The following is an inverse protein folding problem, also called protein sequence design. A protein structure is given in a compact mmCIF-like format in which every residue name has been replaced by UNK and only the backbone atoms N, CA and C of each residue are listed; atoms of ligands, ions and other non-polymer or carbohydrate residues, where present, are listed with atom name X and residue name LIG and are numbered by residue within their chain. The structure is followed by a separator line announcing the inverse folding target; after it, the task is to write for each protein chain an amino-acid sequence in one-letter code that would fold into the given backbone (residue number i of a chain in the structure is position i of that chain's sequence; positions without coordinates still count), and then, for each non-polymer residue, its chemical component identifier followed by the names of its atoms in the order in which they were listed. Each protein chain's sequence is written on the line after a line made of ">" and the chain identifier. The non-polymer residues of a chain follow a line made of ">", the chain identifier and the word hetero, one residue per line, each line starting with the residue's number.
data_IF_399805009702
#
_entry.id   IF_399805009702
#
_cell.length_a   1.000
_cell.length_b   1.000
_cell.length_c   1.000
_cell.angle_alpha   90.00
_cell.angle_beta   90.00
_cell.angle_gamma   90.00
#
_symmetry.space_group_name_H-M   'P 1'
#
loop_
_entity.id
_entity.type
_entity.pdbx_description
1 polymer ?
#
# COMPACT_ATOMS: atom_id res chain seq x y z
N UNK A 1 -39.85 39.88 -48.59
CA UNK A 1 -38.87 39.09 -48.94
C UNK A 1 -38.58 38.18 -47.31
N UNK A 2 -39.28 37.21 -47.25
CA UNK A 2 -38.89 36.63 -46.01
C UNK A 2 -38.18 35.27 -46.21
N UNK A 3 -36.98 35.12 -45.87
CA UNK A 3 -35.95 34.01 -46.56
C UNK A 3 -36.27 32.88 -45.18
N UNK A 4 -37.17 31.84 -45.10
CA UNK A 4 -37.11 31.11 -44.18
C UNK A 4 -36.23 29.63 -44.13
N UNK A 5 -35.37 29.45 -43.07
CA UNK A 5 -33.98 28.56 -43.40
C UNK A 5 -34.53 27.20 -42.86
N UNK A 6 -34.76 26.29 -43.74
CA UNK A 6 -35.14 25.19 -42.87
C UNK A 6 -33.82 24.31 -42.69
N UNK A 7 -33.53 24.43 -40.97
CA UNK A 7 -32.19 23.47 -40.50
C UNK A 7 -32.87 22.12 -40.88
N UNK A 8 -32.64 21.00 -41.59
CA UNK A 8 -32.79 19.95 -41.04
C UNK A 8 -32.07 19.60 -40.34
N UNK A 9 -31.99 18.96 -39.11
CA UNK A 9 -31.37 18.17 -38.66
C UNK A 9 -31.30 17.25 -38.70
N UNK A 10 -30.55 16.48 -39.05
CA UNK A 10 -30.35 14.94 -39.94
C UNK A 10 -29.59 14.36 -38.85
N UNK A 11 -30.45 13.95 -37.51
CA UNK A 11 -30.07 13.26 -36.36
C UNK A 11 -29.52 11.53 -36.60
N UNK A 12 -28.05 11.55 -37.07
CA UNK A 12 -27.57 10.26 -37.23
C UNK A 12 -27.30 10.08 -35.91
N UNK A 13 -28.58 9.07 -35.36
CA UNK A 13 -28.05 8.54 -34.15
C UNK A 13 -27.30 7.30 -34.38
N UNK A 14 -25.88 7.46 -33.80
CA UNK A 14 -24.72 6.19 -33.97
C UNK A 14 -25.79 5.53 -33.12
N UNK A 15 -26.05 4.63 -32.98
CA UNK A 15 -26.41 3.28 -32.20
C UNK A 15 -25.26 2.69 -31.52
N UNK A 16 -24.88 3.27 -30.76
CA UNK A 16 -23.98 2.71 -29.55
C UNK A 16 -24.17 1.60 -29.45
N UNK A 17 -23.92 0.53 -29.44
CA UNK A 17 -24.45 -0.93 -29.23
C UNK A 17 -24.13 -1.13 -27.71
N UNK A 18 -25.25 -1.51 -27.22
CA UNK A 18 -25.29 -1.39 -25.42
C UNK A 18 -24.64 -2.43 -25.17
N UNK A 19 -23.74 -2.75 -24.54
CA UNK A 19 -23.09 -4.26 -23.90
C UNK A 19 -24.07 -4.43 -22.87
N UNK A 20 -24.14 -5.61 -22.64
CA UNK A 20 -25.11 -5.84 -21.38
C UNK A 20 -24.06 -5.65 -20.12
N UNK A 21 -24.02 -5.43 -19.00
CA UNK A 21 -23.19 -5.63 -17.58
C UNK A 21 -23.43 -7.26 -17.53
N UNK A 22 -22.55 -7.29 -16.74
CA UNK A 22 -22.31 -8.68 -15.99
C UNK A 22 -23.98 -8.75 -14.58
N UNK A 23 -24.03 -10.31 -14.41
CA UNK A 23 -25.33 -10.66 -13.85
C UNK A 23 -25.05 -9.78 -12.22
N UNK A 24 -25.73 -9.36 -11.56
CA UNK A 24 -25.56 -8.56 -10.30
C UNK A 24 -26.65 -8.81 -9.70
N UNK A 25 -26.76 -8.78 -8.37
CA UNK A 25 -27.52 -8.23 -6.97
C UNK A 25 -28.67 -7.11 -7.58
N UNK A 26 -30.08 -6.75 -7.32
CA UNK A 26 -30.93 -5.64 -7.92
C UNK A 26 -30.45 -4.53 -6.49
N UNK A 27 -29.98 -3.32 -7.21
CA UNK A 27 -29.62 -2.79 -6.41
C UNK A 27 -30.47 -1.91 -5.66
N UNK A 28 -30.40 -1.10 -4.45
CA UNK A 28 -31.74 -0.34 -4.03
C UNK A 28 -30.91 0.97 -4.77
N UNK A 29 -31.81 2.01 -4.53
CA UNK A 29 -32.08 3.46 -5.03
C UNK A 29 -31.05 3.89 -4.50
N UNK A 30 -30.18 4.86 -5.19
CA UNK A 30 -29.00 5.51 -4.52
C UNK A 30 -27.71 4.88 -3.76
N UNK A 31 -28.03 3.90 -2.98
CA UNK A 31 -27.06 3.14 -2.18
C UNK A 31 -26.59 2.14 -2.50
N UNK A 32 -27.23 1.25 -3.71
CA UNK A 32 -26.50 -0.02 -4.46
C UNK A 32 -26.94 -0.91 -3.32
N UNK A 33 -25.94 -1.75 -3.57
CA UNK A 33 -26.14 -3.05 -2.73
C UNK A 33 -25.34 -2.73 -1.22
N UNK A 34 -25.17 -1.77 -0.66
CA UNK A 34 -24.28 -1.14 0.87
C UNK A 34 -24.86 -1.73 1.64
N UNK A 35 -25.97 -1.50 2.05
CA UNK A 35 -27.02 -1.82 3.54
C UNK A 35 -26.26 -3.47 3.53
N UNK A 36 -26.70 -4.01 2.47
CA UNK A 36 -26.26 -5.83 2.41
C UNK A 36 -24.75 -5.94 2.71
N UNK A 37 -24.35 -5.20 2.22
CA UNK A 37 -22.85 -5.50 2.28
C UNK A 37 -22.53 -5.24 3.76
N UNK A 38 -22.84 -4.28 4.52
CA UNK A 38 -22.81 -3.40 5.92
C UNK A 38 -23.24 -4.47 6.80
N UNK A 39 -24.07 -5.75 6.40
CA UNK A 39 -24.30 -6.50 7.74
C UNK A 39 -24.17 -7.69 7.14
N UNK A 40 -23.17 -7.71 6.20
CA UNK A 40 -22.81 -9.22 6.01
C UNK A 40 -21.19 -9.40 5.96
N UNK A 41 -20.42 -8.29 6.72
CA UNK A 41 -18.90 -8.35 6.96
C UNK A 41 -18.18 -9.70 7.48
N UNK A 42 -16.79 -9.54 6.70
CA UNK A 42 -16.38 -9.15 6.11
C UNK A 42 -16.73 -9.08 4.30
N UNK A 43 -16.46 -8.07 3.56
CA UNK A 43 -16.59 -7.95 1.99
C UNK A 43 -16.42 -8.79 1.30
N UNK A 44 -15.36 -8.97 1.29
CA UNK A 44 -14.81 -10.38 0.24
C UNK A 44 -16.31 -11.65 0.69
N UNK A 45 -16.22 -11.79 1.95
CA UNK A 45 -16.71 -13.14 2.36
C UNK A 45 -18.34 -13.05 1.39
N UNK A 46 -18.50 -12.10 2.11
CA UNK A 46 -19.88 -11.62 1.22
C UNK A 46 -20.34 -11.59 -0.12
N UNK A 47 -19.41 -11.00 -1.00
CA UNK A 47 -18.94 -11.02 -2.28
C UNK A 47 -18.74 -12.22 -2.52
N UNK A 48 -17.87 -13.56 -1.95
CA UNK A 48 -18.10 -14.79 -2.83
C UNK A 48 -19.02 -15.72 -2.43
N UNK A 49 -19.99 -15.53 -1.06
CA UNK A 49 -21.27 -15.79 -0.92
C UNK A 49 -22.04 -15.90 -1.70
N UNK A 50 -22.40 -14.25 -2.35
CA UNK A 50 -23.70 -14.03 -3.50
C UNK A 50 -23.09 -14.27 -4.88
N UNK A 51 -21.59 -14.29 -5.14
CA UNK A 51 -21.61 -15.34 -6.45
C UNK A 51 -21.69 -16.38 -6.43
N UNK A 52 -21.26 -17.49 -5.15
CA UNK A 52 -22.02 -18.48 -5.03
C UNK A 52 -23.49 -18.97 -5.24
N UNK A 53 -24.26 -18.05 -5.03
CA UNK A 53 -25.40 -18.05 -4.45
C UNK A 53 -26.09 -17.57 -5.84
N UNK A 54 -25.59 -16.65 -6.71
CA UNK A 54 -26.02 -16.27 -7.97
C UNK A 54 -25.63 -16.88 -9.23
N UNK A 55 -24.72 -18.58 -8.59
CA UNK A 55 -23.98 -19.34 -9.61
C UNK A 55 -23.61 -18.81 -10.62
N UNK A 56 -22.41 -17.55 -10.82
CA UNK A 56 -21.63 -16.95 -11.76
C UNK A 56 -20.39 -16.98 -11.02
N UNK A 57 -19.63 -16.57 -12.42
CA UNK A 57 -17.96 -16.32 -12.09
C UNK A 57 -18.14 -15.09 -12.07
N UNK A 58 -18.27 -14.13 -12.46
CA UNK A 58 -18.50 -12.61 -13.06
C UNK A 58 -19.83 -11.77 -12.30
N UNK A 59 -19.37 -11.02 -11.60
CA UNK A 59 -20.87 -10.29 -11.49
C UNK A 59 -20.67 -8.40 -11.35
N UNK A 60 -21.49 -7.92 -11.05
CA UNK A 60 -21.42 -6.23 -11.18
C UNK A 60 -22.08 -5.96 -9.84
N UNK A 61 -21.86 -5.66 -9.16
CA UNK A 61 -22.16 -5.28 -7.87
C UNK A 61 -22.02 -3.66 -7.48
N UNK A 62 -23.23 -3.19 -7.73
CA UNK A 62 -23.30 -1.34 -7.35
C UNK A 62 -23.07 -1.36 -5.94
N UNK A 63 -21.91 -0.53 -5.47
CA UNK A 63 -22.11 0.18 -3.93
C UNK A 63 -22.23 1.60 -4.61
N UNK A 64 -23.25 2.25 -3.90
CA UNK A 64 -23.23 3.97 -3.99
C UNK A 64 -23.46 3.87 -5.58
N UNK A 65 -22.46 5.10 -5.73
CA UNK A 65 -21.94 5.64 -7.11
C UNK A 65 -21.00 4.34 -7.84
N UNK A 66 -20.17 3.36 -7.38
CA UNK A 66 -19.26 2.87 -7.96
C UNK A 66 -19.93 1.28 -8.56
N UNK A 67 -19.49 0.84 -9.51
CA UNK A 67 -19.48 -0.49 -9.50
C UNK A 67 -17.89 -1.62 -9.55
N UNK A 68 -18.75 -2.45 -8.49
CA UNK A 68 -17.54 -3.51 -8.31
C UNK A 68 -17.86 -4.72 -9.41
N UNK A 69 -16.76 -5.07 -9.90
CA UNK A 69 -16.70 -6.14 -10.56
C UNK A 69 -15.93 -7.93 -10.44
N UNK A 70 -16.29 -8.38 -9.55
CA UNK A 70 -15.99 -9.32 -8.72
C UNK A 70 -15.60 -10.44 -9.92
N UNK A 71 -14.52 -11.58 -9.52
CA UNK A 71 -14.35 -12.86 -10.45
C UNK A 71 -14.03 -13.35 -9.76
N UNK A 72 -14.20 -14.70 -9.53
CA UNK A 72 -14.21 -15.77 -9.67
C UNK A 72 -13.29 -17.08 -10.34
N UNK A 73 -13.33 -16.91 -11.45
CA UNK A 73 -12.71 -17.96 -13.18
C UNK A 73 -11.18 -17.18 -13.36
N UNK A 74 -10.79 -18.28 -13.07
CA UNK A 74 -9.47 -18.09 -13.13
C UNK A 74 -8.80 -17.37 -14.85
N UNK A 75 -9.38 -18.15 -15.79
CA UNK A 75 -9.90 -17.68 -17.38
C UNK A 75 -10.41 -16.62 -17.27
N UNK A 76 -11.32 -16.20 -17.01
CA UNK A 76 -11.20 -14.67 -16.81
C UNK A 76 -10.73 -13.88 -16.39
N UNK A 77 -10.16 -14.67 -14.94
CA UNK A 77 -8.61 -13.39 -14.63
C UNK A 77 -8.02 -13.40 -15.38
N UNK A 78 -7.53 -14.20 -16.31
CA UNK A 78 -6.25 -14.14 -17.34
C UNK A 78 -6.90 -13.04 -18.87
N UNK A 79 -8.08 -12.71 -18.68
CA UNK A 79 -8.45 -12.12 -19.86
C UNK A 79 -7.70 -10.39 -19.12
N UNK A 80 -8.39 -10.21 -18.36
CA UNK A 80 -7.96 -8.45 -17.61
C UNK A 80 -6.84 -8.41 -16.88
N UNK A 81 -6.18 -9.73 -16.19
CA UNK A 81 -5.22 -9.34 -15.79
C UNK A 81 -3.52 -9.78 -16.86
N UNK A 82 -3.90 -10.17 -17.80
CA UNK A 82 -2.57 -10.29 -18.88
C UNK A 82 -3.14 -9.96 -20.35
N UNK A 83 -4.32 -10.19 -20.94
CA UNK A 83 -4.80 -10.18 -22.29
C UNK A 83 -4.69 -8.52 -22.65
N UNK A 84 -5.40 -7.96 -21.40
CA UNK A 84 -5.95 -6.57 -21.64
C UNK A 84 -5.53 -6.08 -20.52
N UNK A 85 -4.02 -6.41 -19.89
CA UNK A 85 -3.68 -5.95 -18.54
C UNK A 85 -3.55 -4.22 -18.78
N UNK A 86 -3.01 -3.49 -19.73
CA UNK A 86 -2.88 -2.24 -19.94
C UNK A 86 -4.28 -1.40 -20.15
N UNK A 87 -5.35 -1.93 -20.21
CA UNK A 87 -6.72 -0.94 -19.93
C UNK A 87 -7.01 -1.48 -18.60
N UNK A 88 -6.71 -2.30 -17.81
CA UNK A 88 -6.93 -2.45 -16.38
C UNK A 88 -5.98 -2.57 -15.52
N UNK A 89 -4.85 -1.52 -16.08
CA UNK A 89 -3.77 -1.87 -15.02
C UNK A 89 -3.97 -0.48 -13.99
N UNK A 90 -4.87 0.37 -13.87
CA UNK A 90 -5.22 0.99 -13.14
C UNK A 90 -5.76 0.85 -11.98
N UNK A 91 -5.98 1.62 -10.96
CA UNK A 91 -5.98 1.28 -9.52
C UNK A 91 -6.97 2.55 -9.09
N UNK A 92 -8.51 2.20 -8.35
CA UNK A 92 -9.06 2.49 -7.64
C UNK A 92 -8.95 3.96 -7.18
N UNK A 93 -8.74 5.18 -7.33
CA UNK A 93 -8.48 6.27 -6.41
C UNK A 93 -9.42 6.17 -4.95
N UNK A 94 -9.12 5.97 -3.99
CA UNK A 94 -9.32 6.37 -2.59
C UNK A 94 -8.95 7.60 -1.67
N UNK A 95 -10.03 7.96 -0.63
CA UNK A 95 -10.11 9.15 -0.08
C UNK A 95 -8.40 8.97 1.01
N UNK A 96 -8.12 7.51 1.28
CA UNK A 96 -7.37 6.29 1.67
C UNK A 96 -6.05 6.90 1.25
N UNK A 97 -5.76 6.39 -0.26
CA UNK A 97 -4.83 6.28 -1.15
C UNK A 97 -4.61 7.82 -0.77
N UNK A 98 -5.13 8.71 -1.83
CA UNK A 98 -5.18 10.05 -1.46
C UNK A 98 -4.56 10.60 -0.54
N UNK A 99 -4.30 10.64 0.86
CA UNK A 99 -4.24 10.86 1.87
C UNK A 99 -2.64 10.89 1.91
N UNK A 100 -2.12 9.40 1.94
CA UNK A 100 -1.50 8.88 1.97
C UNK A 100 -0.16 9.20 1.10
N UNK A 101 -0.30 8.60 0.17
CA UNK A 101 0.71 9.61 -0.97
C UNK A 101 0.57 11.17 -1.51
N UNK A 102 -0.08 11.94 -0.24
CA UNK A 102 0.12 13.33 -0.50
C UNK A 102 -0.41 13.97 -1.77
N UNK A 103 -1.91 13.48 -2.19
CA UNK A 103 -2.34 13.94 -3.46
C UNK A 103 -1.89 12.85 -4.51
N UNK A 104 -1.55 11.37 -4.37
CA UNK A 104 -1.37 10.79 -5.88
C UNK A 104 0.32 10.79 -6.65
N UNK A 105 0.67 11.71 -5.73
CA UNK A 105 2.24 11.71 -6.25
C UNK A 105 3.13 10.40 -6.06
N UNK A 106 2.79 9.29 -5.76
CA UNK A 106 3.80 8.39 -5.89
C UNK A 106 3.24 7.19 -6.37
N UNK A 107 4.47 6.09 -6.94
CA UNK A 107 4.07 4.88 -7.89
C UNK A 107 2.60 3.94 -7.85
N UNK A 108 2.97 3.39 -6.38
CA UNK A 108 1.53 2.91 -6.27
C UNK A 108 -0.04 3.42 -6.13
N UNK A 109 -0.04 4.34 -6.87
CA UNK A 109 -1.51 5.42 -6.36
C UNK A 109 -1.10 6.28 -7.39
N UNK A 110 -0.03 6.41 -8.07
CA UNK A 110 -0.72 7.95 -9.26
C UNK A 110 -1.32 7.13 -10.70
N UNK A 111 -2.36 7.85 -10.72
CA UNK A 111 -3.10 7.77 -12.35
C UNK A 111 -1.80 7.28 -13.71
N UNK A 112 -2.43 6.43 -14.60
CA UNK A 112 -1.24 6.12 -15.52
C UNK A 112 -0.96 7.41 -16.40
N UNK A 113 0.17 7.49 -16.81
CA UNK A 113 0.65 9.26 -17.60
C UNK A 113 2.37 9.38 -17.16
N UNK A 114 2.58 10.38 -17.69
CA UNK A 114 4.19 10.83 -17.17
C UNK A 114 4.58 10.68 -15.72
N UNK A 115 3.86 10.96 -14.84
CA UNK A 115 4.48 10.72 -13.61
C UNK A 115 4.17 9.36 -13.01
N UNK A 116 3.35 8.47 -13.49
CA UNK A 116 3.53 6.99 -12.99
C UNK A 116 4.93 6.60 -14.31
N UNK A 117 5.41 6.57 -15.50
CA UNK A 117 6.36 6.51 -16.30
C UNK A 117 7.04 7.04 -15.33
N UNK A 118 7.69 7.91 -14.80
CA UNK A 118 8.78 8.60 -14.00
C UNK A 118 9.13 7.30 -13.18
N UNK A 119 7.67 7.69 -12.00
CA UNK A 119 8.07 7.25 -10.50
C UNK A 119 8.76 5.47 -11.11
N UNK A 120 7.78 4.56 -12.05
CA UNK A 120 7.98 3.28 -12.42
C UNK A 120 9.52 3.41 -12.93
N UNK A 121 10.04 3.96 -13.47
CA UNK A 121 11.48 4.09 -13.54
C UNK A 121 12.31 4.03 -12.57
N UNK A 122 12.45 4.89 -11.55
CA UNK A 122 12.99 5.49 -10.96
C UNK A 122 12.79 3.89 -9.43
N UNK A 123 11.64 3.40 -9.41
CA UNK A 123 10.97 2.09 -8.94
C UNK A 123 12.18 0.98 -9.32
N UNK A 124 12.00 0.82 -10.63
CA UNK A 124 12.54 -0.40 -11.00
C UNK A 124 14.01 -0.50 -11.34
N UNK A 125 14.60 0.47 -11.76
CA UNK A 125 16.19 0.82 -11.66
C UNK A 125 16.72 1.67 -10.50
N UNK A 126 16.20 2.02 -9.74
CA UNK A 126 16.77 3.09 -8.90
C UNK A 126 16.75 2.22 -7.68
N UNK A 127 15.75 1.74 -7.05
CA UNK A 127 15.00 1.25 -6.21
C UNK A 127 15.62 -0.10 -5.65
N UNK A 128 14.93 -0.82 -6.67
CA UNK A 128 14.50 -2.02 -6.77
C UNK A 128 14.92 -2.93 -7.73
N UNK A 129 16.23 -2.80 -8.43
CA UNK A 129 17.22 -2.90 -9.46
C UNK A 129 17.79 -4.33 -8.28
N UNK A 130 18.46 -5.52 -9.32
CA UNK A 130 19.06 -6.77 -8.60
C UNK A 130 20.42 -6.30 -7.54
N UNK A 131 20.95 -4.92 -8.53
CA UNK A 131 22.40 -4.45 -7.91
C UNK A 131 22.02 -3.60 -6.76
N UNK A 132 20.58 -3.11 -6.36
CA UNK A 132 20.62 -2.14 -5.39
C UNK A 132 20.17 -3.16 -4.15
N UNK A 133 19.21 -4.40 -4.27
CA UNK A 133 19.00 -5.56 -3.85
C UNK A 133 20.29 -5.78 -3.27
N UNK A 134 21.05 -6.25 -3.89
CA UNK A 134 22.38 -7.25 -3.05
C UNK A 134 23.01 -5.64 -2.25
N UNK A 135 23.17 -4.27 -2.80
CA UNK A 135 23.27 -2.95 -2.24
C UNK A 135 23.62 -2.87 -0.82
N UNK A 136 22.07 -3.15 -0.59
CA UNK A 136 20.97 -3.23 0.67
C UNK A 136 21.30 -4.81 1.59
N UNK A 137 22.09 -5.73 1.07
CA UNK A 137 22.13 -6.87 1.58
C UNK A 137 22.44 -6.90 3.19
N UNK A 138 23.58 -6.30 3.54
CA UNK A 138 24.18 -6.29 4.72
C UNK A 138 23.52 -6.06 5.92
N UNK A 139 22.67 -4.98 5.73
CA UNK A 139 21.51 -3.92 6.37
C UNK A 139 20.41 -5.07 6.64
N UNK A 140 20.00 -5.78 5.88
CA UNK A 140 18.81 -7.00 5.75
C UNK A 140 19.57 -7.95 7.05
N UNK A 141 21.02 -8.12 6.57
CA UNK A 141 22.16 -9.53 7.47
C UNK A 141 21.49 -9.02 9.19
N UNK A 142 22.45 -7.81 8.86
CA UNK A 142 22.19 -6.67 10.55
C UNK A 142 20.60 -6.88 11.01
N UNK A 143 19.73 -6.57 10.26
CA UNK A 143 18.82 -6.63 11.03
C UNK A 143 18.25 -8.09 11.23
N UNK A 144 18.42 -8.97 10.66
CA UNK A 144 17.84 -10.71 10.98
C UNK A 144 18.96 -10.78 12.43
N UNK A 145 20.08 -10.12 12.17
CA UNK A 145 21.18 -10.60 13.27
C UNK A 145 20.30 -10.04 14.61
N UNK A 146 19.74 -9.00 14.48
CA UNK A 146 19.64 -7.82 15.93
C UNK A 146 18.05 -9.10 16.43
N UNK A 147 16.89 -9.62 15.05
CA UNK A 147 16.13 -9.97 15.50
C UNK A 147 16.30 -11.19 16.48
N UNK A 148 17.47 -12.23 15.78
CA UNK A 148 18.29 -13.46 16.39
C UNK A 148 18.50 -12.65 17.70
N UNK A 149 19.24 -12.21 18.27
CA UNK A 149 19.65 -11.18 19.47
C UNK A 149 18.33 -11.25 20.56
N UNK A 150 17.09 -10.59 19.65
CA UNK A 150 16.18 -10.16 20.73
C UNK A 150 15.17 -11.43 21.16
N UNK A 151 15.01 -12.40 20.12
CA UNK A 151 14.72 -13.42 20.78
C UNK A 151 15.35 -14.33 21.72
N UNK A 152 15.98 -14.41 21.45
CA UNK A 152 17.26 -15.24 22.44
C UNK A 152 17.45 -14.42 23.80
N UNK A 153 17.79 -13.07 23.84
CA UNK A 153 17.38 -12.87 25.17
C UNK A 153 16.06 -12.85 25.53
N UNK A 154 14.75 -12.65 24.92
CA UNK A 154 13.79 -13.06 25.28
C UNK A 154 13.24 -14.58 26.08
N UNK A 155 14.25 -15.22 25.55
CA UNK A 155 14.22 -16.97 25.76
C UNK A 155 15.49 -17.24 27.29
N UNK A 156 16.37 -16.59 26.93
CA UNK A 156 17.52 -16.91 28.33
C UNK A 156 16.77 -15.76 29.80
N UNK A 157 16.09 -14.97 29.18
CA UNK A 157 16.00 -14.31 30.83
C UNK A 157 13.71 -14.35 30.81
N UNK A 158 13.73 -15.39 31.30
CA UNK A 158 12.23 -15.48 31.04
C UNK A 158 11.67 -14.60 32.31
N UNK A 159 10.92 -13.76 31.87
CA UNK A 159 10.03 -12.86 33.18
C UNK A 159 8.96 -14.01 33.05
N UNK A 160 7.34 -13.29 33.69
CA UNK A 160 6.00 -14.06 33.21
C UNK A 160 5.46 -14.22 31.93
N UNK A 161 6.38 -12.92 31.07
CA UNK A 161 5.88 -12.78 29.77
C UNK A 161 7.16 -13.36 29.28
N UNK A 162 7.44 -14.53 29.04
CA UNK A 162 8.72 -15.94 28.92
C UNK A 162 8.11 -15.76 27.05
N UNK A 163 6.86 -15.88 26.76
CA UNK A 163 6.71 -16.57 25.73
C UNK A 163 6.68 -15.38 24.47
N UNK A 164 7.33 -15.91 23.44
CA UNK A 164 7.58 -15.27 21.96
C UNK A 164 6.25 -15.01 21.39
N UNK A 165 6.10 -13.90 21.19
CA UNK A 165 4.97 -13.09 20.28
C UNK A 165 5.67 -13.53 19.20
N UNK A 166 5.19 -14.26 18.37
CA UNK A 166 5.89 -14.52 17.03
C UNK A 166 5.35 -13.38 16.16
N UNK A 167 3.73 -12.77 15.90
CA UNK A 167 3.42 -11.93 15.25
C UNK A 167 4.27 -10.73 15.47
N UNK A 168 4.13 -10.59 16.92
CA UNK A 168 4.96 -8.53 17.19
C UNK A 168 6.21 -9.17 16.64
N UNK A 169 7.28 -10.05 17.17
CA UNK A 169 8.53 -10.43 16.56
C UNK A 169 8.50 -10.01 14.87
N UNK A 170 8.08 -10.64 13.77
CA UNK A 170 7.29 -10.32 12.55
C UNK A 170 7.33 -8.90 12.03
N UNK A 171 6.34 -8.91 13.21
CA UNK A 171 5.81 -7.01 12.60
C UNK A 171 6.91 -5.89 12.49
N UNK A 172 7.77 -5.86 14.24
CA UNK A 172 9.00 -5.47 14.22
C UNK A 172 10.10 -5.76 13.19
N UNK A 173 10.57 -6.92 12.74
CA UNK A 173 11.48 -7.02 12.25
C UNK A 173 11.24 -6.66 10.47
N UNK A 174 10.12 -6.94 10.18
CA UNK A 174 9.78 -6.29 8.88
C UNK A 174 9.80 -4.58 8.81
N UNK A 175 9.39 -4.05 10.01
CA UNK A 175 9.62 -2.42 10.29
C UNK A 175 10.67 -1.79 10.65
N UNK A 176 11.46 -2.80 11.01
CA UNK A 176 13.61 -2.26 10.98
C UNK A 176 14.10 -2.16 9.99
N UNK A 177 13.95 -3.71 9.22
CA UNK A 177 14.66 -3.77 8.17
C UNK A 177 14.04 -2.82 6.85
N UNK A 178 12.87 -2.38 7.06
CA UNK A 178 12.09 -1.09 6.21
C UNK A 178 12.86 -0.07 6.45
N UNK A 179 12.84 0.49 7.71
CA UNK A 179 13.50 1.83 8.33
C UNK A 179 15.02 2.06 7.88
N UNK A 180 15.86 0.47 7.75
CA UNK A 180 17.12 0.50 8.27
C UNK A 180 17.40 0.60 6.29
N UNK A 181 16.45 -0.15 5.44
CA UNK A 181 17.06 0.24 4.07
C UNK A 181 16.69 1.38 3.70
N UNK A 182 15.62 2.01 4.43
CA UNK A 182 15.30 3.41 3.96
C UNK A 182 15.85 4.93 4.50
N UNK A 183 16.04 4.60 5.49
CA UNK A 183 17.15 5.75 6.62
C UNK A 183 18.58 5.47 7.20
N UNK A 184 19.00 4.01 6.30
CA UNK A 184 20.24 3.21 7.39
C UNK A 184 19.83 3.59 9.54
N UNK A 185 18.50 3.42 9.81
CA UNK A 185 18.41 4.03 11.21
C UNK A 185 17.34 2.87 11.63
N UNK A 186 17.96 2.01 12.69
CA UNK A 186 17.42 1.15 13.80
C UNK A 186 16.18 1.62 14.28
N UNK A 187 16.48 2.44 15.47
CA UNK A 187 15.61 3.43 16.25
C UNK A 187 15.44 4.86 16.27
N UNK A 188 14.18 4.90 16.34
CA UNK A 188 13.84 6.75 16.32
C UNK A 188 14.02 7.48 17.52
N UNK A 189 13.92 6.90 18.72
CA UNK A 189 14.20 6.80 20.02
C UNK A 189 15.76 6.22 20.63
N UNK A 190 15.74 5.85 21.61
CA UNK A 190 16.66 4.82 22.80
C UNK A 190 16.61 3.79 22.82
N UNK A 191 17.03 2.89 22.00
CA UNK A 191 16.93 1.24 21.77
C UNK A 191 17.09 0.52 23.17
N UNK A 192 16.53 -0.62 22.90
CA UNK A 192 16.51 -1.43 24.45
C UNK A 192 17.71 -1.93 24.50
N UNK A 193 18.28 -2.58 25.64
CA UNK A 193 19.74 -3.80 25.25
C UNK A 193 19.63 -4.58 25.42
N UNK A 194 18.10 -5.33 25.25
CA UNK A 194 17.61 -7.05 24.61
C UNK A 194 17.08 -6.46 23.21
N UNK A 195 18.00 -5.73 22.22
CA UNK A 195 18.21 -5.41 21.25
C UNK A 195 15.85 -5.27 20.54
N UNK A 196 15.55 -5.18 21.69
CA UNK A 196 13.64 -5.49 21.29
C UNK A 196 13.34 -3.54 21.09
N UNK A 197 12.27 -3.35 20.41
CA UNK A 197 11.71 -2.31 20.34
C UNK A 197 11.48 -1.31 20.91
N UNK A 198 11.94 0.03 21.38
CA UNK A 198 11.81 0.91 21.98
C UNK A 198 10.04 1.51 21.89
N UNK A 199 9.56 2.29 22.79
CA UNK A 199 8.67 3.11 22.70
C UNK A 199 8.13 3.71 21.41
N UNK A 200 9.05 4.51 20.71
CA UNK A 200 8.83 5.14 19.27
C UNK A 200 8.68 4.08 18.22
N UNK A 201 9.51 2.88 18.34
CA UNK A 201 8.97 2.26 17.39
C UNK A 201 7.97 1.55 17.66
N UNK A 202 7.31 0.94 18.88
CA UNK A 202 6.40 0.51 18.70
C UNK A 202 5.31 1.35 18.34
N UNK A 203 5.40 2.58 18.57
CA UNK A 203 4.67 3.66 18.09
C UNK A 203 4.53 3.55 16.17
N UNK A 204 5.24 3.53 16.02
CA UNK A 204 5.93 3.83 14.60
C UNK A 204 4.94 2.51 13.91
N UNK A 205 5.26 1.19 14.26
CA UNK A 205 4.70 -0.17 13.93
C UNK A 205 3.21 -0.25 14.05
N UNK A 206 2.91 0.56 14.83
CA UNK A 206 0.93 0.71 15.50
C UNK A 206 0.57 1.68 14.14
N UNK A 207 0.97 2.29 13.98
CA UNK A 207 0.78 3.85 12.83
C UNK A 207 0.75 2.86 11.49
N UNK A 208 1.95 2.28 11.35
CA UNK A 208 1.76 1.56 9.55
C UNK A 208 0.62 0.58 9.56
N UNK A 209 0.16 -0.14 10.93
CA UNK A 209 -0.83 -1.04 10.55
C UNK A 209 -2.04 -0.75 10.58
N UNK A 210 -2.47 0.65 11.08
CA UNK A 210 -3.29 1.45 10.83
C UNK A 210 -3.80 2.02 9.55
N UNK A 211 -2.18 2.85 9.06
CA UNK A 211 -2.30 3.25 7.91
C UNK A 211 -3.12 1.83 6.92
N UNK A 212 -2.08 0.47 6.49
CA UNK A 212 -2.20 -0.31 5.85
C UNK A 212 -3.73 -0.92 5.98
N UNK A 213 -4.01 -1.25 7.12
CA UNK A 213 -5.78 -1.48 7.59
C UNK A 213 -6.96 -0.45 6.54
N UNK A 214 -6.57 0.64 6.41
CA UNK A 214 -6.99 1.68 5.85
C UNK A 214 -7.59 1.52 4.23
N UNK A 215 -5.84 1.41 3.62
CA UNK A 215 -5.55 1.49 2.55
C UNK A 215 -6.50 0.21 1.55
N UNK A 216 -7.51 0.83 0.64
CA UNK A 216 -8.25 -0.25 -0.03
C UNK A 216 -9.83 -0.76 1.23
N UNK A 217 -9.73 -0.22 2.41
CA UNK A 217 -10.72 -0.40 2.77
C UNK A 217 -12.04 -0.24 2.81
N UNK A 218 -13.06 -0.38 2.97
CA UNK A 218 -14.36 0.23 2.24
C UNK A 218 -14.72 1.71 2.91
N UNK A 219 -14.50 2.44 2.80
CA UNK A 219 -15.11 3.69 2.90
C UNK A 219 -16.26 4.26 2.37
N UNK A 220 -17.35 4.88 3.08
CA UNK A 220 -18.17 5.65 2.59
C UNK A 220 -17.90 6.59 1.89
N UNK A 221 -17.24 7.47 1.88
CA UNK A 221 -16.41 8.22 1.44
C UNK A 221 -16.00 8.26 -0.05
N UNK A 222 -16.04 7.09 -0.39
CA UNK A 222 -15.33 6.29 -1.73
C UNK A 222 -16.38 5.61 -2.73
N UNK A 223 -17.48 5.73 -2.28
CA UNK A 223 -19.14 4.97 -2.53
C UNK A 223 -19.91 6.16 -2.67
N UNK A 224 -19.78 6.77 -2.03
CA UNK A 224 -21.07 7.80 -1.51
C UNK A 224 -20.45 9.13 -1.53
N UNK A 225 -19.45 9.65 -2.36
CA UNK A 225 -18.94 11.30 -2.07
C UNK A 225 -19.67 12.16 -1.24
N UNK A 226 -21.22 12.52 -1.62
CA UNK A 226 -21.45 13.73 -0.59
C UNK A 226 -21.48 13.35 0.72
N UNK A 227 -21.39 12.38 1.45
CA UNK A 227 -21.00 11.67 2.47
C UNK A 227 -19.61 11.87 3.35
N UNK A 228 -18.84 11.94 2.27
CA UNK A 228 -17.32 12.15 2.72
C UNK A 228 -16.75 13.15 3.44
N UNK A 229 -17.72 14.21 3.80
CA UNK A 229 -17.61 15.66 4.67
C UNK A 229 -17.50 15.07 6.25
N UNK A 230 -18.58 13.58 6.42
CA UNK A 230 -18.83 13.46 7.81
C UNK A 230 -18.04 12.47 8.15
N UNK A 231 -17.04 12.00 7.70
CA UNK A 231 -16.62 11.03 8.27
C UNK A 231 -16.77 9.84 8.98
N UNK A 232 -17.93 9.27 8.84
CA UNK A 232 -18.77 8.36 9.49
C UNK A 232 -18.51 7.33 9.87
N UNK A 233 -17.27 6.61 9.32
CA UNK A 233 -16.62 5.32 9.98
C UNK A 233 -15.58 5.83 10.33
N UNK A 234 -15.15 7.02 10.54
CA UNK A 234 -13.64 7.43 11.42
C UNK A 234 -12.65 7.25 10.27
N UNK A 235 -13.02 6.71 9.13
CA UNK A 235 -11.71 6.55 8.39
C UNK A 235 -10.77 7.74 8.12
N UNK A 236 -11.21 8.98 7.84
CA UNK A 236 -10.59 9.80 7.35
C UNK A 236 -9.64 10.76 8.35
N UNK A 237 -10.30 10.22 9.39
CA UNK A 237 -9.52 10.95 10.82
C UNK A 237 -8.26 9.80 11.12
N UNK A 238 -8.43 8.71 11.07
CA UNK A 238 -7.53 7.71 11.27
C UNK A 238 -6.48 7.47 10.70
N UNK A 239 -6.91 8.02 9.25
CA UNK A 239 -5.82 7.86 8.27
C UNK A 239 -5.21 9.42 8.21
N UNK A 240 -5.45 10.68 8.85
CA UNK A 240 -4.95 11.91 8.54
C UNK A 240 -3.89 11.68 10.04
N UNK A 241 -4.66 11.15 10.99
CA UNK A 241 -3.59 10.97 12.32
C UNK A 241 -2.76 10.15 12.05
N UNK A 242 -2.87 9.03 11.66
CA UNK A 242 -1.43 8.01 11.44
C UNK A 242 -0.73 8.64 10.15
N UNK A 243 -1.03 9.17 9.36
CA UNK A 243 -0.18 10.24 8.29
C UNK A 243 0.68 10.71 9.31
N UNK A 244 -0.19 12.04 10.40
CA UNK A 244 0.80 12.93 11.08
C UNK A 244 1.78 12.33 11.57
N UNK A 245 1.28 11.31 12.29
CA UNK A 245 2.13 10.77 13.40
C UNK A 245 3.50 9.76 12.62
N UNK A 246 3.26 9.22 11.25
CA UNK A 246 4.34 8.88 10.59
C UNK A 246 5.16 10.05 10.13
N UNK A 247 4.80 11.25 9.82
CA UNK A 247 5.83 12.62 9.24
C UNK A 247 6.13 12.88 10.51
N UNK A 248 6.31 12.64 12.09
CA UNK A 248 6.34 13.19 13.06
C UNK A 248 8.25 12.36 13.02
N UNK A 249 8.22 11.26 12.93
CA UNK A 249 9.37 10.31 12.82
C UNK A 249 10.19 10.50 11.25
N UNK A 250 9.67 10.29 9.97
CA UNK A 250 10.05 10.33 8.96
C UNK A 250 10.60 11.84 8.32
N UNK A 251 9.54 12.56 8.56
CA UNK A 251 10.09 14.13 8.09
C UNK A 251 11.47 14.80 8.46
N UNK A 252 11.76 14.86 9.75
CA UNK A 252 13.06 15.65 10.08
C UNK A 252 14.04 14.83 9.74
N UNK A 253 14.81 13.16 9.46
CA UNK A 253 15.19 12.26 9.01
C UNK A 253 15.68 12.58 7.40
N UNK A 254 14.21 13.20 7.01
CA UNK A 254 14.65 13.51 5.03
C UNK A 254 14.76 15.01 5.26
N UNK A 255 14.75 16.05 5.73
CA UNK A 255 14.74 17.33 6.16
C UNK A 255 15.95 17.62 6.15
N UNK A 256 16.87 17.02 7.53
CA UNK A 256 18.18 16.85 7.31
C UNK A 256 18.83 16.52 6.45
N UNK A 257 18.75 15.23 5.34
CA UNK A 257 19.62 14.30 4.61
C UNK A 257 19.47 15.42 3.35
N UNK A 258 18.20 15.96 3.17
CA UNK A 258 18.06 17.27 1.58
C UNK A 258 19.11 18.30 2.07
N UNK A 259 19.30 18.47 3.28
CA UNK A 259 20.62 19.75 3.80
C UNK A 259 21.47 19.04 3.50
N UNK A 260 21.84 18.05 3.69
CA UNK A 260 23.41 17.44 3.85
C UNK A 260 23.97 17.36 3.02
N UNK A 261 22.79 16.78 1.23
CA UNK A 261 23.29 16.85 0.27
C UNK A 261 22.95 18.20 -0.44
N UNK A 262 22.47 19.07 0.20
CA UNK A 262 22.66 20.88 -0.83
C UNK A 262 23.81 21.24 -0.43
N UNK A 263 24.26 20.79 1.08
CA UNK A 263 25.45 21.83 1.35
C UNK A 263 26.54 21.32 1.34
N UNK A 264 27.06 19.61 0.35
CA UNK A 264 27.55 18.77 -0.19
C UNK A 264 28.35 17.96 1.13
N UNK A 265 28.24 18.46 2.40
CA UNK A 265 28.40 17.46 3.88
C UNK A 265 28.30 15.82 3.46
N UNK A 266 26.95 15.06 2.29
CA UNK A 266 26.68 14.19 2.07
C UNK A 266 26.82 13.92 0.39
N UNK A 267 27.92 13.27 0.19
CA UNK A 267 28.22 12.83 -1.15
C UNK A 267 28.14 11.17 -1.65
N UNK A 268 28.05 10.60 -0.69
CA UNK A 268 28.29 8.81 -0.86
C UNK A 268 26.40 8.50 -0.85
N UNK A 269 26.15 7.68 -1.57
CA UNK A 269 24.72 7.19 -1.62
C UNK A 269 24.99 5.98 -0.21
N UNK A 270 23.97 5.69 1.03
CA UNK A 270 24.44 4.75 2.36
C UNK A 270 22.70 3.91 2.02
N UNK A 271 21.84 4.69 2.10
CA UNK A 271 20.33 4.23 1.75
C UNK A 271 19.46 4.50 0.57
N UNK A 272 18.40 3.91 0.70
CA UNK A 272 16.75 4.08 -0.18
C UNK A 272 16.93 6.21 -0.38
N UNK A 273 17.37 6.08 0.82
CA UNK A 273 16.41 8.11 0.83
C UNK A 273 17.72 9.03 0.52
N UNK A 274 19.25 8.38 0.35
CA UNK A 274 19.99 8.95 -0.39
C UNK A 274 20.20 8.96 -1.95
N UNK A 275 19.61 7.65 -1.84
CA UNK A 275 19.28 7.44 -3.79
C UNK A 275 18.06 8.34 -4.29
N UNK A 276 16.83 8.91 -3.50
CA UNK A 276 15.65 9.37 -3.80
C UNK A 276 16.53 10.73 -4.31
N UNK A 277 17.11 11.50 -3.22
CA UNK A 277 17.61 12.64 -2.99
C UNK A 277 19.17 13.27 -4.32
N UNK A 278 20.08 11.90 -4.28
CA UNK A 278 20.74 12.04 -5.30
C UNK A 278 20.48 12.22 -6.77
N UNK A 279 19.53 11.73 -7.32
CA UNK A 279 18.58 11.54 -8.59
C UNK A 279 18.67 12.75 -9.22
N UNK A 280 19.61 13.10 -10.19
CA UNK A 280 19.47 14.28 -10.78
C UNK A 280 18.77 13.56 -12.36
N UNK A 281 18.39 14.62 -12.82
CA UNK A 281 17.93 14.30 -14.49
C UNK A 281 18.95 14.91 -15.57
N UNK A 282 18.55 14.94 -16.90
CA UNK A 282 19.59 15.03 -17.95
C UNK A 282 19.97 16.37 -18.32
N UNK A 283 19.18 17.37 -17.09
CA UNK A 283 19.90 18.63 -16.96
C UNK A 283 20.86 18.73 -15.91
N UNK A 284 21.24 17.78 -15.08
CA UNK A 284 21.86 18.18 -13.70
C UNK A 284 20.65 18.35 -12.31
N UNK A 285 19.09 18.82 -12.50
CA UNK A 285 17.99 19.15 -11.76
C UNK A 285 17.62 17.88 -10.78
N UNK A 286 17.26 18.15 -9.81
CA UNK A 286 16.50 17.35 -8.73
C UNK A 286 15.28 16.37 -9.45
N UNK A 287 15.52 15.12 -9.77
CA UNK A 287 14.81 14.54 -10.43
C UNK A 287 13.39 14.38 -9.42
N UNK A 288 13.40 14.66 -8.27
CA UNK A 288 11.99 14.68 -7.57
C UNK A 288 12.29 15.74 -6.75
N UNK A 289 11.12 16.42 -6.25
CA UNK A 289 10.42 17.67 -5.19
C UNK A 289 10.59 17.11 -3.64
N UNK A 290 10.82 17.79 -2.82
CA UNK A 290 10.90 17.30 -1.27
C UNK A 290 9.91 17.12 -0.93
N UNK A 291 8.81 17.21 -1.54
CA UNK A 291 6.60 16.79 -1.49
C UNK A 291 6.84 15.05 -2.06
N UNK A 292 7.47 14.85 -3.15
CA UNK A 292 8.11 13.34 -3.23
C UNK A 292 8.75 12.93 -2.56
N UNK A 293 9.98 13.11 -2.53
CA UNK A 293 10.29 12.44 -1.53
C UNK A 293 9.93 12.06 -0.63
N UNK A 294 9.31 13.09 0.56
CA UNK A 294 8.80 12.65 1.92
C UNK A 294 7.50 11.72 1.56
N UNK A 295 6.69 11.97 0.44
CA UNK A 295 5.51 10.75 0.16
C UNK A 295 5.87 9.50 -0.39
N UNK A 296 7.69 9.02 -0.78
CA UNK A 296 7.94 8.19 -1.12
C UNK A 296 8.27 7.54 -0.29
N UNK A 297 9.15 7.85 0.32
CA UNK A 297 9.76 7.18 2.07
C UNK A 297 8.30 6.20 2.74
N UNK A 298 7.61 7.09 3.04
CA UNK A 298 6.39 6.70 3.61
C UNK A 298 5.53 5.32 2.49
N UNK A 299 5.45 5.47 1.65
CA UNK A 299 5.09 4.68 0.46
C UNK A 299 5.55 3.21 0.29
N UNK A 300 7.10 3.77 0.18
CA UNK A 300 8.14 2.49 0.20
C UNK A 300 8.18 1.41 2.06
N UNK A 301 7.95 2.51 2.41
CA UNK A 301 7.75 2.11 4.13
C UNK A 301 6.14 0.98 4.24
N UNK A 302 5.47 1.44 3.65
CA UNK A 302 3.88 0.59 4.30
C UNK A 302 4.24 -0.34 2.96
N UNK A 303 4.94 -0.06 1.70
CA UNK A 303 4.79 -1.10 0.55
C UNK A 303 5.83 -2.13 0.63
N UNK A 304 6.65 -2.12 1.26
CA UNK A 304 7.75 -3.14 1.92
C UNK A 304 6.82 -3.99 3.00
N UNK A 305 6.76 -3.63 4.00
CA UNK A 305 5.66 -3.86 5.06
C UNK A 305 4.86 -4.79 4.92
N UNK A 306 4.07 -4.80 3.45
CA UNK A 306 2.68 -5.60 2.76
C UNK A 306 3.19 -6.57 2.58
N UNK A 307 4.52 -6.67 1.70
CA UNK A 307 5.25 -8.02 1.06
C UNK A 307 5.85 -8.52 2.48
N UNK A 308 6.05 -8.22 3.13
CA UNK A 308 7.50 -9.29 3.92
C UNK A 308 5.73 -10.22 4.79
N UNK A 309 4.69 -8.93 5.86
CA UNK A 309 4.30 -9.64 6.44
C UNK A 309 3.24 -10.67 5.67
N UNK A 310 2.49 -10.23 4.14
CA UNK A 310 2.12 -11.46 3.95
C UNK A 310 2.63 -12.76 3.43
N UNK A 311 4.38 -12.40 3.01
CA UNK A 311 5.17 -13.79 3.17
C UNK A 311 5.64 -14.61 4.36
N UNK A 312 5.33 -13.70 5.57
CA UNK A 312 5.46 -14.00 6.48
C UNK A 312 4.30 -14.95 7.48
N UNK A 313 3.15 -14.37 6.75
CA UNK A 313 2.03 -15.04 7.25
C UNK A 313 1.76 -16.55 6.42
N UNK A 314 2.65 -17.12 5.26
CA UNK A 314 2.67 -17.80 4.81
C UNK A 314 3.53 -18.82 5.45
N UNK A 315 4.45 -18.35 5.95
CA UNK A 315 5.36 -18.93 7.27
C UNK A 315 4.88 -19.23 8.29
N UNK A 316 4.08 -18.32 8.61
CA UNK A 316 2.93 -19.31 9.99
C UNK A 316 2.32 -20.89 9.76
N UNK A 317 1.84 -20.81 8.78
CA UNK A 317 1.18 -21.36 7.88
C UNK A 317 2.01 -23.12 7.34
N UNK A 318 3.49 -22.67 7.41
CA UNK A 318 4.58 -23.48 7.59
C UNK A 318 4.66 -24.07 8.78
N UNK A 319 4.99 -22.96 9.76
CA UNK A 319 5.05 -23.36 11.63
C UNK A 319 3.99 -24.24 12.09
N UNK A 320 2.51 -23.62 11.59
CA UNK A 320 1.75 -25.09 12.24
C UNK A 320 1.69 -25.99 11.30
N UNK A 321 2.24 -26.54 10.98
CA UNK A 321 3.09 -27.98 9.74
C UNK A 321 4.04 -28.67 10.30
N UNK A 322 4.09 -29.12 11.47
CA UNK A 322 4.90 -29.92 11.84
C UNK A 322 5.92 -30.53 10.98
N UNK A 323 5.14 -31.38 10.08
CA UNK A 323 5.80 -32.01 8.74
C UNK A 323 7.43 -31.07 8.27
N UNK A 324 7.27 -30.02 8.16
CA UNK A 324 7.67 -28.64 7.40
C UNK A 324 9.35 -28.62 8.18
N UNK A 325 8.88 -28.66 9.26
CA UNK A 325 10.27 -28.31 10.21
C UNK A 325 10.79 -29.76 10.88
N UNK A 326 11.57 -30.81 9.70
CA UNK A 326 12.92 -31.49 10.18
C UNK A 326 14.15 -30.93 11.36
N UNK A 327 13.92 -30.44 12.37
CA UNK A 327 15.73 -29.86 12.65
C UNK A 327 16.19 -31.45 12.40
N UNK A 328 17.07 -31.42 11.82
CA UNK A 328 18.16 -32.74 12.19
C UNK A 328 18.63 -32.10 12.84
N UNK A 329 18.85 -33.00 14.30
CA UNK A 329 19.76 -33.31 15.43
C UNK A 329 20.85 -33.73 14.19
N UNK A 330 22.06 -32.56 15.10
CA UNK A 330 23.62 -33.18 14.47
C UNK A 330 23.86 -33.37 16.07
#
# INVERSE_FOLDING_TARGET
>A
MIFGFTIIKVLGYHLVKKFKLPPGPKPWLLVGNLPEMLVNKPVFRWIHKLMKEMNTEIACIRLGNVNIIPVTCPTIACEFLRKHDVDFASRPLTMATGIISSGYVTIAIVPFGEQWKKMRRIFVNDLFSPLRHQWLQDKRNEEADNIMFYVYHKCKNPSDDALVNVRNVAQHYCCNVARKLIFNTRYFGKGREDGGPGLEEEEHVNIIFVLLKHVYAFSVSDYIPWLGMLDLDGHKRKVKNGLKMMKKYHDPIVEERIKQWKDGSKTIEEDLLDVLISLKDVNNNPTLTSKEIKALTIVLHTSLLSLTVTCMSIHHHLFDNHHYFKIKEV
#
